data_IF_160242547314
#
_entry.id   IF_160242547314
#
_cell.length_a   1.000
_cell.length_b   1.000
_cell.length_c   1.000
_cell.angle_alpha   90.00
_cell.angle_beta   90.00
_cell.angle_gamma   90.00
#
_symmetry.space_group_name_H-M   'P 1'
#
loop_
_entity.id
_entity.type
_entity.pdbx_description
1 polymer ?
#
# COMPACT_ATOMS: atom_id res chain seq x y z
N UNK A 1 -8.20 7.09 -9.55
CA UNK A 1 -7.22 6.04 -9.00
C UNK A 1 -6.95 6.39 -7.49
N UNK A 2 -6.68 4.81 -6.93
CA UNK A 2 -6.39 4.29 -5.47
C UNK A 2 -5.45 4.13 -4.84
N UNK A 3 -4.96 4.76 -3.91
CA UNK A 3 -3.50 4.44 -3.21
C UNK A 3 -3.58 3.98 -2.48
N UNK A 4 -2.47 3.14 -1.83
CA UNK A 4 -2.63 2.15 -0.52
C UNK A 4 -1.17 2.35 -0.02
N UNK A 5 -1.03 3.03 1.25
CA UNK A 5 0.17 3.15 2.13
C UNK A 5 0.34 2.48 3.26
N UNK A 6 1.47 1.37 3.34
CA UNK A 6 1.32 0.78 4.70
C UNK A 6 2.54 1.32 4.86
N UNK A 7 2.21 1.45 6.44
CA UNK A 7 3.65 1.95 7.42
C UNK A 7 4.23 0.54 8.09
N UNK A 8 5.32 0.25 7.82
CA UNK A 8 6.43 -0.69 7.68
C UNK A 8 7.20 -0.44 9.15
N UNK A 9 6.71 -0.31 10.03
CA UNK A 9 8.22 0.01 11.23
C UNK A 9 9.43 -0.65 11.69
N UNK A 10 9.33 -2.37 11.34
CA UNK A 10 10.57 -3.10 11.48
C UNK A 10 10.87 -3.42 9.82
N UNK A 11 9.90 -3.12 8.72
CA UNK A 11 10.75 -3.42 7.30
C UNK A 11 12.01 -2.90 7.03
N UNK A 12 12.61 -4.09 6.59
CA UNK A 12 14.19 -3.34 6.68
C UNK A 12 14.21 -2.68 5.37
N UNK A 13 15.23 -1.70 5.70
CA UNK A 13 15.57 -0.94 4.34
C UNK A 13 16.72 -1.02 3.70
N UNK A 14 17.35 -2.30 3.87
CA UNK A 14 18.37 -2.74 3.01
C UNK A 14 17.94 -4.24 2.12
N UNK A 15 18.34 -4.38 1.19
CA UNK A 15 18.12 -5.76 0.42
C UNK A 15 18.78 -6.95 0.94
N UNK A 16 19.38 -6.79 1.97
CA UNK A 16 20.06 -8.08 2.28
C UNK A 16 19.48 -8.52 3.77
N UNK A 17 18.29 -9.18 3.15
CA UNK A 17 17.13 -9.85 3.82
C UNK A 17 17.34 -11.60 2.75
N UNK A 18 16.62 -12.51 3.48
CA UNK A 18 16.40 -13.79 2.98
C UNK A 18 14.89 -13.51 2.43
N UNK A 19 14.38 -14.69 0.80
CA UNK A 19 13.50 -14.37 0.68
C UNK A 19 12.68 -15.60 1.07
N UNK A 20 13.50 -16.33 1.87
CA UNK A 20 12.84 -17.84 2.53
C UNK A 20 12.23 -17.55 4.11
N UNK A 21 12.14 -16.05 4.73
CA UNK A 21 12.23 -15.99 5.66
C UNK A 21 11.70 -14.21 6.18
N UNK A 22 11.10 -13.74 5.50
CA UNK A 22 10.84 -12.49 5.20
C UNK A 22 9.94 -11.89 6.65
N UNK A 23 9.30 -13.20 7.03
CA UNK A 23 9.01 -12.59 8.83
C UNK A 23 10.28 -12.43 9.73
N UNK A 24 11.14 -12.91 9.44
CA UNK A 24 12.74 -12.76 10.45
C UNK A 24 13.18 -12.07 10.11
N UNK A 25 14.16 -12.51 8.85
CA UNK A 25 15.24 -11.38 8.52
C UNK A 25 14.75 -10.30 7.61
N UNK A 26 13.80 -10.06 7.42
CA UNK A 26 12.95 -8.68 7.09
C UNK A 26 12.67 -7.68 7.84
N UNK A 27 12.06 -8.19 8.89
CA UNK A 27 11.61 -7.18 9.39
C UNK A 27 10.01 -7.52 9.71
N UNK A 28 9.89 -8.48 9.44
CA UNK A 28 7.62 -8.51 9.18
C UNK A 28 7.69 -8.59 7.55
N UNK A 29 8.35 -8.16 6.34
CA UNK A 29 8.17 -7.52 4.94
C UNK A 29 7.21 -8.32 4.45
N UNK A 30 6.55 -9.69 5.37
CA UNK A 30 5.52 -10.66 4.87
C UNK A 30 4.41 -10.41 4.81
N UNK A 31 4.08 -9.06 5.91
CA UNK A 31 3.02 -8.17 6.05
C UNK A 31 2.71 -7.68 4.64
N UNK A 32 3.73 -6.61 4.64
CA UNK A 32 3.74 -5.86 3.53
C UNK A 32 3.66 -6.50 2.27
N UNK A 33 4.09 -7.93 2.00
CA UNK A 33 4.10 -8.51 0.65
C UNK A 33 2.51 -8.60 0.79
N UNK A 34 2.08 -9.16 1.82
CA UNK A 34 0.21 -9.40 1.71
C UNK A 34 -0.63 -8.62 1.56
N UNK A 35 0.16 -6.91 1.54
CA UNK A 35 -1.24 -6.11 1.55
C UNK A 35 -0.24 -5.96 -0.20
N UNK A 36 0.67 -5.73 -0.66
CA UNK A 36 1.08 -5.31 -2.32
C UNK A 36 0.03 -6.65 -2.62
N UNK A 37 -0.27 -7.98 -2.65
CA UNK A 37 -0.89 -8.61 -2.91
C UNK A 37 -2.51 -8.51 -2.90
N UNK A 38 -3.06 -8.01 -2.06
CA UNK A 38 -4.56 -7.75 -1.33
C UNK A 38 -5.14 -6.29 -2.17
N UNK A 39 -4.11 -5.49 -2.70
CA UNK A 39 -4.01 -4.34 -3.21
C UNK A 39 -4.44 -4.76 -4.87
N UNK A 40 -3.51 -5.21 -5.59
CA UNK A 40 -3.34 -5.63 -7.32
C UNK A 40 -3.99 -6.81 -7.45
N UNK A 41 -4.15 -7.57 -6.72
CA UNK A 41 -4.46 -9.00 -7.40
C UNK A 41 -5.86 -9.21 -7.51
N UNK A 42 -6.56 -9.78 -8.83
CA UNK A 42 -8.03 -10.20 -8.56
C UNK A 42 -7.78 -11.83 -9.29
N UNK A 43 -8.69 -12.12 -8.79
CA UNK A 43 -8.78 -13.77 -9.94
C UNK A 43 -8.36 -14.23 -11.03
N UNK A 44 -8.58 -13.29 -12.31
CA UNK A 44 -8.19 -13.06 -13.19
C UNK A 44 -7.58 -11.71 -13.75
N UNK A 45 -6.67 -11.28 -12.91
CA UNK A 45 -5.20 -10.38 -13.33
C UNK A 45 -5.28 -9.56 -12.35
N UNK A 46 -5.16 -8.32 -12.43
CA UNK A 46 -4.89 -7.16 -11.59
C UNK A 46 -4.91 -5.36 -11.90
N UNK A 47 -5.81 -5.42 -10.74
CA UNK A 47 -5.83 -4.00 -10.73
C UNK A 47 -4.99 -2.89 -11.40
N UNK A 48 -5.29 -2.10 -12.61
CA UNK A 48 -4.62 -0.65 -13.06
C UNK A 48 -4.51 0.02 -12.06
N UNK A 49 -5.52 0.77 -11.80
CA UNK A 49 -5.99 1.61 -11.29
C UNK A 49 -5.81 1.85 -9.33
N UNK A 50 -4.46 1.22 -9.18
CA UNK A 50 -3.83 1.15 -7.54
C UNK A 50 -3.00 1.28 -7.80
N UNK A 51 -2.34 2.23 -6.98
CA UNK A 51 -0.96 2.04 -6.38
C UNK A 51 -0.55 1.68 -5.19
N UNK A 52 1.02 1.40 -4.87
CA UNK A 52 0.83 1.12 -3.31
C UNK A 52 1.91 1.56 -2.95
N UNK A 53 2.02 1.98 -2.15
CA UNK A 53 3.23 2.85 -1.14
C UNK A 53 3.74 2.08 0.33
N UNK A 54 4.78 1.44 0.39
CA UNK A 54 5.34 0.92 1.32
C UNK A 54 6.02 1.78 1.84
N UNK A 55 6.07 2.44 3.01
CA UNK A 55 7.29 3.15 3.88
C UNK A 55 8.08 2.46 4.84
N UNK A 56 9.09 1.84 4.57
CA UNK A 56 9.78 1.86 5.32
C UNK A 56 10.72 1.93 6.38
N UNK A 57 10.34 1.42 7.89
CA UNK A 57 10.91 2.76 8.69
C UNK A 57 12.12 1.15 9.67
N UNK A 58 12.59 0.27 9.16
CA UNK A 58 13.22 -0.57 9.72
C UNK A 58 14.55 0.37 9.67
N UNK A 59 15.75 -0.82 10.02
CA UNK A 59 17.05 -0.56 10.13
C UNK A 59 18.14 -0.99 8.30
N UNK A 60 18.81 -0.78 8.10
CA UNK A 60 19.60 0.15 8.31
C UNK A 60 18.98 1.74 8.51
N UNK A 61 18.62 2.22 7.04
CA UNK A 61 18.35 3.35 6.83
C UNK A 61 16.84 3.74 6.53
N UNK A 62 16.21 4.28 7.76
CA UNK A 62 14.72 4.01 7.52
C UNK A 62 14.34 5.71 6.86
N UNK A 63 13.06 5.37 6.60
CA UNK A 63 13.01 6.35 5.10
C UNK A 63 12.74 6.50 3.39
N UNK A 64 12.65 4.64 3.53
CA UNK A 64 12.44 3.97 1.92
C UNK A 64 11.27 4.24 1.83
N UNK A 65 10.46 4.37 0.62
CA UNK A 65 9.55 4.25 0.02
C UNK A 65 9.28 3.23 -1.58
N UNK A 66 8.75 2.23 -0.77
CA UNK A 66 9.06 1.28 -2.00
C UNK A 66 7.13 1.34 -2.83
N UNK A 67 7.63 1.95 -4.16
CA UNK A 67 6.03 1.85 -4.75
C UNK A 67 5.58 1.27 -5.74
N UNK A 68 5.05 0.86 -6.21
CA UNK A 68 4.04 -0.56 -7.23
C UNK A 68 2.92 0.54 -7.65
N UNK A 69 3.29 0.78 -8.69
CA UNK A 69 2.45 1.60 -10.10
C UNK A 69 1.61 0.35 -10.55
N UNK A 70 0.42 -0.09 -10.75
CA UNK A 70 -0.61 -0.71 -10.85
C UNK A 70 -0.85 -0.97 -12.29
N UNK A 71 -0.51 0.13 -13.21
CA UNK A 71 -0.76 0.41 -14.63
C UNK A 71 0.56 -0.25 -14.90
N UNK A 72 1.73 0.24 -14.67
CA UNK A 72 3.05 -0.36 -15.14
C UNK A 72 3.57 -1.26 -14.72
N UNK A 73 2.98 -2.24 -13.43
CA UNK A 73 3.68 -3.36 -13.03
C UNK A 73 3.40 -4.58 -14.06
N UNK A 74 5.00 -5.42 -14.07
CA UNK A 74 5.36 -6.38 -14.74
C UNK A 74 5.99 -7.02 -13.70
N UNK A 75 6.09 -8.27 -14.09
CA UNK A 75 6.47 -9.40 -13.34
C UNK A 75 6.24 -9.65 -11.85
N UNK A 76 5.18 -9.18 -11.07
CA UNK A 76 4.72 -9.98 -10.00
C UNK A 76 4.01 -10.88 -10.23
N UNK A 77 4.13 -11.75 -9.03
CA UNK A 77 2.60 -12.93 -9.28
C UNK A 77 2.34 -12.86 -7.87
N UNK A 78 0.95 -13.39 -7.77
CA UNK A 78 0.35 -13.49 -6.51
C UNK A 78 1.11 -14.10 -4.91
N UNK A 79 2.39 -14.10 -4.76
CA UNK A 79 2.78 -14.93 -3.78
C UNK A 79 3.92 -13.85 -3.09
N UNK A 80 3.66 -14.42 -2.22
CA UNK A 80 5.09 -13.42 -1.01
C UNK A 80 6.47 -13.12 -1.47
N UNK A 81 6.91 -14.40 -2.22
CA UNK A 81 8.06 -14.66 -2.34
C UNK A 81 8.29 -13.25 -3.79
N UNK A 82 7.39 -13.57 -4.46
CA UNK A 82 7.61 -12.33 -5.92
C UNK A 82 7.62 -11.45 -5.22
N UNK A 83 6.43 -10.59 -4.60
CA UNK A 83 6.64 -9.22 -3.63
C UNK A 83 7.69 -8.97 -3.27
N UNK A 84 8.03 -9.86 -2.56
CA UNK A 84 9.48 -9.44 -1.77
C UNK A 84 10.49 -9.51 -2.50
N UNK A 85 10.78 -10.02 -3.85
CA UNK A 85 12.06 -10.20 -4.88
C UNK A 85 12.01 -9.02 -5.24
N UNK A 86 10.79 -8.58 -5.76
CA UNK A 86 10.62 -6.94 -6.52
C UNK A 86 11.03 -5.72 -5.23
N UNK A 87 11.04 -5.79 -4.10
CA UNK A 87 11.20 -5.06 -3.11
C UNK A 87 12.64 -4.92 -2.60
N UNK A 88 13.30 -6.65 -2.57
CA UNK A 88 14.65 -6.56 -2.49
C UNK A 88 14.96 -5.99 -3.87
N UNK A 89 15.00 -6.18 -5.12
CA UNK A 89 15.43 -5.35 -5.94
C UNK A 89 15.69 -4.16 -6.30
N UNK A 90 14.48 -3.74 -5.59
CA UNK A 90 14.38 -1.96 -5.70
C UNK A 90 15.67 -1.63 -4.97
N UNK A 91 15.45 -2.18 -3.04
CA UNK A 91 16.60 -1.57 -2.39
C UNK A 91 17.58 -2.01 -2.68
N UNK A 92 17.99 -2.96 -3.52
CA UNK A 92 19.53 -3.02 -3.76
C UNK A 92 19.78 -1.85 -4.85
N UNK A 93 19.27 -1.11 -5.57
CA UNK A 93 19.09 -0.01 -6.51
C UNK A 93 19.24 0.95 -6.30
N UNK A 94 18.94 1.25 -4.98
CA UNK A 94 18.75 2.42 -3.83
C UNK A 94 19.84 2.89 -3.63
N UNK A 95 20.09 4.60 -4.75
CA UNK A 95 21.11 4.97 -4.78
C UNK A 95 21.13 6.23 -3.74
N UNK A 96 21.87 6.22 -3.15
CA UNK A 96 21.13 7.72 -1.64
C UNK A 96 20.59 9.01 -2.92
N UNK A 97 19.75 9.26 -2.27
CA UNK A 97 18.63 10.54 -2.76
C UNK A 97 17.92 10.47 -3.94
N UNK A 98 18.04 9.99 -4.45
CA UNK A 98 17.10 9.81 -5.98
C UNK A 98 16.28 8.75 -5.86
N UNK A 99 14.81 9.20 -6.82
CA UNK A 99 13.88 8.56 -6.91
C UNK A 99 14.46 7.33 -8.13
N UNK A 100 14.37 5.90 -8.07
CA UNK A 100 15.02 4.89 -8.64
C UNK A 100 14.13 4.45 -9.47
N UNK A 101 13.53 4.08 -10.56
CA UNK A 101 13.13 2.81 -11.02
C UNK A 101 13.68 1.51 -10.92
N UNK A 102 13.31 0.55 -10.43
CA UNK A 102 13.88 -0.39 -10.19
C UNK A 102 13.81 -1.70 -11.08
N UNK A 103 12.35 -1.86 -11.26
CA UNK A 103 11.80 -2.77 -12.63
C UNK A 103 10.44 -2.17 -13.05
N UNK A 104 9.57 -2.35 -14.59
CA UNK A 104 8.71 -1.81 -14.98
C UNK A 104 7.35 -1.72 -13.86
N UNK A 105 6.91 -0.98 -13.22
CA UNK A 105 6.12 -0.32 -12.01
C UNK A 105 6.65 -0.40 -10.58
N UNK A 106 7.94 -0.25 -10.31
CA UNK A 106 8.58 -0.37 -9.20
C UNK A 106 9.67 0.22 -9.21
N UNK A 107 9.43 1.76 -8.14
CA UNK A 107 10.18 2.46 -7.55
C UNK A 107 11.05 2.54 -6.34
N UNK A 108 11.85 2.86 -6.19
CA UNK A 108 12.39 3.18 -4.78
C UNK A 108 12.58 4.60 -4.88
N UNK A 109 11.68 5.62 -3.87
CA UNK A 109 11.81 6.91 -3.17
C UNK A 109 12.73 7.17 -2.22
N UNK A 110 12.97 7.99 -1.56
CA UNK A 110 13.93 8.17 -0.13
C UNK A 110 12.57 8.96 0.53
N UNK A 111 12.46 9.01 1.55
CA UNK A 111 11.41 10.00 2.64
C UNK A 111 10.57 9.24 3.84
N UNK A 112 9.93 10.00 4.19
CA UNK A 112 8.94 10.23 5.71
C UNK A 112 7.87 10.55 5.42
N UNK A 113 6.83 9.81 6.35
CA UNK A 113 5.15 9.98 6.46
C UNK A 113 4.90 11.19 5.65
N UNK A 114 6.02 12.30 6.38
CA UNK A 114 5.61 13.83 6.49
C UNK A 114 5.74 13.94 4.51
N UNK A 115 6.50 13.36 4.01
CA UNK A 115 6.87 14.21 2.56
C UNK A 115 6.07 13.51 1.31
N UNK A 116 5.88 11.78 2.39
CA UNK A 116 4.68 10.87 1.56
C UNK A 116 3.44 11.77 1.42
N UNK A 117 2.99 12.37 2.28
CA UNK A 117 1.51 13.14 2.57
C UNK A 117 1.58 14.01 1.60
N UNK A 118 2.50 14.66 1.86
CA UNK A 118 2.69 16.00 1.15
C UNK A 118 2.68 15.32 -0.70
N UNK A 119 2.74 14.21 -0.75
CA UNK A 119 2.46 13.92 -2.17
C UNK A 119 1.71 13.91 -2.79
N UNK A 120 0.57 13.80 -2.05
CA UNK A 120 -1.12 13.66 -2.24
C UNK A 120 -1.90 14.74 -1.89
N UNK A 121 -1.14 15.85 -2.27
CA UNK A 121 -1.56 17.32 -1.79
C UNK A 121 -3.03 17.17 -2.42
N UNK A 122 -4.47 17.66 -2.00
CA UNK A 122 -5.18 17.87 -2.87
C UNK A 122 -6.66 16.83 -3.10
N UNK A 123 -5.69 14.97 -2.45
CA UNK A 123 -6.36 14.08 -2.51
C UNK A 123 -7.21 13.96 -1.02
N UNK A 124 -8.24 12.73 -1.52
CA UNK A 124 -8.91 12.14 -0.30
C UNK A 124 -7.99 11.37 0.77
N UNK A 125 -7.51 11.80 2.21
CA UNK A 125 -7.02 11.03 3.29
C UNK A 125 -7.47 10.13 4.00
N UNK A 126 -7.02 8.80 4.29
CA UNK A 126 -8.33 7.91 4.91
C UNK A 126 -7.40 6.89 6.17
N UNK A 127 -7.15 7.48 7.39
CA UNK A 127 -6.75 6.39 8.04
C UNK A 127 -7.30 5.17 8.90
N UNK A 128 -7.40 4.14 8.17
CA UNK A 128 -7.54 3.37 9.02
C UNK A 128 -7.73 2.92 10.89
N UNK A 129 -8.49 2.82 11.38
CA UNK A 129 -9.00 2.50 12.67
C UNK A 129 -9.91 2.52 12.91
N UNK A 130 -10.25 1.09 13.93
CA UNK A 130 -11.60 0.42 14.23
C UNK A 130 -12.61 1.21 14.61
N UNK A 131 -12.14 2.17 15.38
CA UNK A 131 -13.25 3.17 15.65
C UNK A 131 -13.52 4.17 15.76
N UNK A 132 -12.63 4.52 13.92
CA UNK A 132 -13.09 5.08 12.54
C UNK A 132 -15.07 5.40 12.53
N UNK A 133 -14.97 5.90 11.72
CA UNK A 133 -16.21 6.33 10.95
C UNK A 133 -16.65 5.09 9.51
N UNK A 134 -17.38 4.07 9.80
CA UNK A 134 -17.75 3.57 9.02
C UNK A 134 -18.01 3.56 7.50
N UNK A 135 -17.13 3.18 6.69
CA UNK A 135 -16.43 3.43 5.09
C UNK A 135 -17.43 3.33 4.37
N UNK A 136 -18.82 2.46 4.34
CA UNK A 136 -19.64 2.44 3.90
C UNK A 136 -20.72 3.26 3.62
N UNK A 137 -20.51 4.46 4.89
CA UNK A 137 -21.50 5.64 4.34
C UNK A 137 -20.34 6.49 3.91
N UNK A 138 -19.39 6.76 3.51
CA UNK A 138 -18.80 7.52 2.77
C UNK A 138 -18.17 7.25 1.76
N UNK A 139 -18.14 6.00 1.22
CA UNK A 139 -17.58 5.47 0.63
C UNK A 139 -17.96 5.85 -1.74
N UNK A 140 -19.53 6.34 -0.97
CA UNK A 140 -19.86 7.52 -2.68
C UNK A 140 -19.38 8.65 -3.02
N UNK A 141 -18.67 9.16 -1.57
CA UNK A 141 -18.88 10.58 -2.13
C UNK A 141 -17.18 10.73 -2.20
N UNK A 142 -16.33 9.60 -1.95
CA UNK A 142 -14.91 9.95 -1.82
C UNK A 142 -13.91 9.88 -3.64
N UNK A 143 -13.31 10.63 -3.63
CA UNK A 143 -12.93 10.62 -5.25
C UNK A 143 -10.93 10.53 -4.45
N UNK A 144 -10.45 9.93 -5.55
CA UNK A 144 -8.78 9.99 -5.71
C UNK A 144 -8.38 9.58 -3.82
N UNK A 145 -9.01 8.73 -3.38
CA UNK A 145 -8.69 7.96 -2.31
C UNK A 145 -7.15 7.63 -2.10
N UNK A 146 -6.88 7.85 -0.86
CA UNK A 146 -5.30 7.94 -0.53
C UNK A 146 -5.80 6.75 0.78
N UNK A 147 -5.81 5.14 1.13
CA UNK A 147 -6.15 4.77 2.07
C UNK A 147 -4.60 4.27 3.17
N UNK A 148 -4.54 4.81 4.26
CA UNK A 148 -3.51 4.84 5.44
C UNK A 148 -3.17 3.37 6.11
N UNK A 149 -2.47 2.55 6.44
CA UNK A 149 -2.54 1.55 7.43
C UNK A 149 -1.03 1.27 8.03
N UNK A 150 -1.19 1.15 9.02
CA UNK A 150 0.12 0.70 9.72
C UNK A 150 0.55 -0.89 9.69
N UNK A 151 1.38 -1.51 9.98
CA UNK A 151 2.07 -3.01 10.11
C UNK A 151 1.41 -3.61 11.12
N UNK A 152 1.39 -4.80 12.06
CA UNK A 152 1.10 -5.43 13.00
C UNK A 152 0.85 -4.58 13.91
N UNK A 153 1.78 -3.69 14.14
CA UNK A 153 1.97 -2.62 15.62
C UNK A 153 1.43 -1.09 15.09
N UNK A 154 0.39 -1.22 14.61
CA UNK A 154 -0.76 -0.22 14.07
C UNK A 154 0.21 1.16 13.67
N UNK A 155 -0.75 1.97 13.78
CA UNK A 155 0.30 3.48 13.43
C UNK A 155 0.37 4.14 14.93
N UNK A 156 1.87 4.89 15.24
CA UNK A 156 1.93 5.31 16.37
C UNK A 156 1.66 6.89 16.61
N UNK A 157 1.37 6.84 17.97
CA UNK A 157 0.75 8.22 18.36
C UNK A 157 1.02 9.27 17.60
N UNK A 158 2.29 9.60 17.18
CA UNK A 158 3.11 10.26 16.45
C UNK A 158 2.78 10.17 15.19
N UNK A 159 2.48 9.24 14.45
CA UNK A 159 2.46 9.57 12.76
C UNK A 159 1.06 9.46 12.91
N UNK A 160 -0.20 9.02 13.72
CA UNK A 160 -1.47 9.55 13.52
C UNK A 160 -1.66 11.18 13.74
N UNK A 161 -0.85 11.83 15.08
CA UNK A 161 -0.52 13.10 14.59
C UNK A 161 -0.58 13.77 13.90
N UNK A 162 0.62 13.49 12.61
CA UNK A 162 1.31 13.78 11.09
C UNK A 162 -0.27 13.42 10.68
N UNK A 163 -0.54 12.42 10.56
CA UNK A 163 -2.14 12.28 9.66
C UNK A 163 -3.16 12.69 9.93
N UNK A 164 -3.58 13.80 10.80
CA UNK A 164 -4.81 14.04 11.52
C UNK A 164 -4.44 15.90 11.13
N UNK A 165 -3.11 15.98 11.46
CA UNK A 165 -2.39 17.63 10.71
C UNK A 165 -2.64 17.56 9.26
N UNK A 166 -2.30 16.60 8.14
CA UNK A 166 -2.42 16.58 7.48
C UNK A 166 -3.91 16.49 6.40
N UNK A 167 -4.97 16.22 7.60
CA UNK A 167 -6.41 16.50 7.20
C UNK A 167 -6.91 15.01 7.24
N UNK A 168 -6.38 13.82 7.41
CA UNK A 168 -7.09 12.44 7.27
C UNK A 168 -7.95 12.23 8.16
N UNK A 169 -9.14 11.77 7.56
CA UNK A 169 -10.18 11.27 7.79
C UNK A 169 -10.37 10.10 8.44
N UNK A 170 -10.57 10.06 9.60
CA UNK A 170 -10.63 8.62 10.37
C UNK A 170 -11.81 7.62 9.63
N UNK A 171 -11.41 6.27 9.34
CA UNK A 171 -12.41 5.44 8.58
C UNK A 171 -12.21 4.07 9.07
N UNK A 172 -13.03 3.09 9.59
CA UNK A 172 -13.63 2.01 9.74
C UNK A 172 -13.64 0.96 9.03
N UNK A 173 -13.42 -0.06 8.59
CA UNK A 173 -14.03 -1.14 7.67
C UNK A 173 -14.81 -2.18 8.95
N UNK A 174 -15.03 -2.17 10.10
CA UNK A 174 -15.76 -3.20 10.95
C UNK A 174 -15.64 -2.95 12.17
N UNK A 175 -16.02 -3.41 13.35
CA UNK A 175 -16.04 -2.99 14.75
C UNK A 175 -14.89 -3.98 14.72
N UNK A 176 -14.33 -4.38 14.34
CA UNK A 176 -13.12 -5.88 14.79
C UNK A 176 -11.76 -4.98 13.93
N UNK A 177 -10.79 -5.44 14.65
CA UNK A 177 -9.30 -5.73 14.34
C UNK A 177 -8.96 -6.50 13.44
N UNK A 178 -8.61 -6.10 12.55
CA UNK A 178 -8.72 -7.13 11.01
C UNK A 178 -6.80 -6.64 10.39
N UNK A 179 -6.74 -7.49 9.72
CA UNK A 179 -5.44 -7.74 9.39
C UNK A 179 -4.91 -6.64 8.14
N UNK A 180 -3.96 -5.64 7.76
CA UNK A 180 -4.37 -4.99 6.66
C UNK A 180 -3.97 -4.91 5.78
N UNK A 181 -3.76 -6.18 5.18
CA UNK A 181 -4.30 -6.96 4.24
C UNK A 181 -5.77 -7.38 3.66
N UNK A 182 -6.28 -7.51 4.83
CA UNK A 182 -7.60 -7.70 4.89
C UNK A 182 -8.61 -6.80 4.93
N UNK A 183 -8.38 -5.63 5.68
CA UNK A 183 -9.29 -4.05 5.96
C UNK A 183 -8.73 -3.77 3.92
N UNK A 184 -7.54 -3.98 3.33
CA UNK A 184 -7.23 -3.40 1.68
C UNK A 184 -8.37 -4.02 1.13
N UNK A 185 -8.84 -5.57 1.36
CA UNK A 185 -9.97 -6.34 0.28
C UNK A 185 -11.51 -5.68 0.44
N UNK A 186 -11.63 -5.42 1.94
CA UNK A 186 -12.60 -4.95 1.95
C UNK A 186 -12.96 -3.49 1.73
N UNK A 187 -11.73 -2.70 1.39
CA UNK A 187 -12.11 -1.46 1.29
C UNK A 187 -12.17 -1.57 -0.46
N UNK A 188 -11.55 -2.34 -1.30
CA UNK A 188 -11.99 -2.55 -2.35
C UNK A 188 -12.87 -3.00 -2.72
N UNK A 189 -13.69 -3.73 -2.36
CA UNK A 189 -15.12 -4.59 -2.21
C UNK A 189 -16.04 -3.64 -2.03
N UNK A 190 -16.20 -2.63 -1.20
CA UNK A 190 -16.78 -1.62 -1.03
C UNK A 190 -16.67 -0.95 -2.23
N UNK A 191 -15.75 -0.45 -2.90
CA UNK A 191 -15.00 0.58 -3.59
C UNK A 191 -15.99 0.27 -5.04
N UNK A 192 -15.60 -1.19 -5.18
CA UNK A 192 -15.93 -1.38 -6.86
C UNK A 192 -17.52 -1.99 -6.73
N UNK A 193 -18.32 -1.89 -5.39
CA UNK A 193 -19.52 -2.17 -5.46
C UNK A 193 -20.16 -0.73 -6.07
N UNK A 194 -19.31 0.64 -5.23
CA UNK A 194 -20.22 2.31 -5.86
C UNK A 194 -19.90 2.05 -7.32
N UNK A 195 -18.59 1.50 -7.56
CA UNK A 195 -18.40 1.49 -9.33
C UNK A 195 -19.40 1.03 -9.79
N UNK A 196 -19.48 -0.12 -9.73
CA UNK A 196 -20.90 -0.73 -10.15
C UNK A 196 -22.08 -0.27 -10.16
N UNK A 197 -22.74 0.17 -8.97
CA UNK A 197 -23.41 1.04 -9.24
C UNK A 197 -24.23 2.02 -9.83
N UNK A 198 -22.67 2.49 -10.30
CA UNK A 198 -22.73 3.84 -11.41
C UNK A 198 -22.37 3.12 -12.78
N UNK A 199 -22.77 2.10 -12.60
CA UNK A 199 -22.09 1.80 -14.24
C UNK A 199 -20.86 1.84 -14.98
N UNK A 200 -20.20 2.20 -14.16
CA UNK A 200 -18.36 1.90 -14.26
C UNK A 200 -17.70 0.67 -13.98
N UNK A 201 -16.80 -0.36 -15.16
CA UNK A 201 -16.37 -1.29 -14.74
C UNK A 201 -15.82 -1.29 -13.57
N UNK A 202 -15.81 -2.08 -12.37
CA UNK A 202 -15.06 -2.35 -11.10
C UNK A 202 -13.29 -2.40 -11.26
N UNK A 203 -12.58 -1.80 -10.43
CA UNK A 203 -11.49 -2.40 -10.77
C UNK A 203 -10.52 -1.48 -12.09
N UNK A 204 -10.81 -1.17 -12.92
CA UNK A 204 -10.09 -0.48 -14.22
C UNK A 204 -10.10 -1.20 -15.03
N UNK A 205 -9.11 -0.95 -16.01
CA UNK A 205 -9.02 -1.93 -17.05
C UNK A 205 -7.99 -2.96 -16.19
N UNK A 206 -8.95 -4.25 -16.07
CA UNK A 206 -8.32 -5.64 -15.33
C UNK A 206 -7.97 -6.07 -16.90
N UNK A 207 -6.42 -6.08 -16.68
CA UNK A 207 -5.84 -6.33 -18.05
C UNK A 207 -5.92 -8.13 -17.70
N UNK A 208 -6.65 -9.12 -18.35
CA UNK A 208 -6.56 -10.33 -18.40
C UNK A 208 -5.03 -10.79 -19.32
N UNK A 209 -4.43 -11.83 -18.80
CA UNK A 209 -3.25 -12.49 -19.27
C UNK A 209 -4.01 -12.68 -20.49
N UNK A 210 -3.10 -12.44 -21.64
CA UNK A 210 -3.15 -12.79 -22.94
C UNK A 210 -3.01 -14.26 -23.00
N UNK A 211 -3.60 -14.75 -23.62
CA UNK A 211 -3.49 -16.53 -23.53
C UNK A 211 -2.09 -16.73 -24.45
#
# INVERSE_FOLDING_TARGET
>A
MRDIVIIGHKAMTSGDFSLNDLPGSAGRMDILCRCVSSSLFLSFGMRRDVNVHLLLLGEPDPGKIIRFEGLHLRYLNPDERSSGSLIQKALLKNAAGQDIRSTPGVWTLTGDLNSLLASFEGRTLLYLREDGKDFREIAREIQDPVFILGDHTGVTEEEEKQLLEAGAQVISVGPISLHSNHCITLIHNELDRVEAERGEIPGGNISRPED
#
